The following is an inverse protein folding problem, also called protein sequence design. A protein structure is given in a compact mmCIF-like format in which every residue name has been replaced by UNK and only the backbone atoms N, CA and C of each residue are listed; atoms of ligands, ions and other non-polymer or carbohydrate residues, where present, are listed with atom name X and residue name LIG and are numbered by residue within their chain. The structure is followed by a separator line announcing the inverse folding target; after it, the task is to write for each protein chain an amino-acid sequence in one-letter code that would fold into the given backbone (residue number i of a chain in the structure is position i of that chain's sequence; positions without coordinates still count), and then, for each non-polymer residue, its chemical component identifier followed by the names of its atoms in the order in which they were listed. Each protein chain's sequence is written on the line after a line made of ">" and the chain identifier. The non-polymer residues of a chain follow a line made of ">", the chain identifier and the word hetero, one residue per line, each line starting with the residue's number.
data_IF_946775916351
#
_entry.id   IF_946775916351
#
_cell.length_a   1.000
_cell.length_b   1.000
_cell.length_c   1.000
_cell.angle_alpha   90.00
_cell.angle_beta   90.00
_cell.angle_gamma   90.00
#
_symmetry.space_group_name_H-M   'P 1'
#
loop_
_entity.id
_entity.type
_entity.pdbx_description
1 polymer ?
#
# COMPACT_ATOMS: atom_id res chain seq x y z
N UNK A 1 -1.90 4.47 26.74
CA UNK A 1 -3.19 3.33 26.62
C UNK A 1 -3.26 3.50 25.04
N UNK A 2 -3.52 4.51 24.37
CA UNK A 2 -2.92 4.06 22.33
C UNK A 2 -1.83 3.52 22.16
N UNK A 3 -0.66 4.00 22.33
CA UNK A 3 0.65 3.85 22.17
C UNK A 3 0.89 2.15 22.73
N UNK A 4 -0.01 1.88 23.74
CA UNK A 4 -0.22 0.47 24.35
C UNK A 4 -0.72 -0.46 23.46
N UNK A 5 -1.79 -0.20 22.91
CA UNK A 5 -2.58 -0.90 21.81
C UNK A 5 -1.87 -0.63 20.38
N UNK A 6 -1.27 0.09 20.27
CA UNK A 6 -0.11 -0.20 18.80
C UNK A 6 0.82 -0.93 18.79
N UNK A 7 1.55 -1.09 19.99
CA UNK A 7 2.54 -1.76 20.50
C UNK A 7 1.63 -3.38 20.59
N UNK A 8 1.12 -4.01 20.92
CA UNK A 8 0.46 -5.30 21.22
C UNK A 8 0.25 -5.34 19.56
N UNK A 9 -0.52 -4.53 18.59
CA UNK A 9 -1.56 -5.14 17.75
C UNK A 9 0.43 -5.08 16.97
N UNK A 10 1.14 -4.50 16.56
CA UNK A 10 1.77 -4.80 15.94
C UNK A 10 2.80 -5.97 16.23
N UNK A 11 2.82 -6.22 17.45
CA UNK A 11 3.66 -7.41 17.68
C UNK A 11 3.07 -8.98 17.14
N UNK A 12 1.43 -9.02 17.35
CA UNK A 12 0.80 -9.92 17.09
C UNK A 12 0.46 -9.79 15.35
N UNK A 13 0.64 -8.98 14.79
CA UNK A 13 0.97 -8.83 13.29
C UNK A 13 2.20 -9.64 12.99
N UNK A 14 3.11 -8.91 13.84
CA UNK A 14 4.43 -9.76 13.32
C UNK A 14 4.61 -10.89 13.41
N UNK A 15 3.92 -12.30 14.77
CA UNK A 15 3.95 -13.14 14.93
C UNK A 15 2.77 -14.16 14.06
N UNK A 16 2.31 -13.74 13.21
CA UNK A 16 1.09 -14.23 12.49
C UNK A 16 1.00 -13.79 10.99
N UNK A 17 2.28 -13.07 10.67
CA UNK A 17 2.32 -13.10 9.05
C UNK A 17 1.82 -13.93 7.91
N UNK A 18 2.04 -15.61 8.05
CA UNK A 18 1.90 -16.87 7.62
C UNK A 18 0.01 -16.49 7.40
N UNK A 19 -0.48 -16.44 8.36
CA UNK A 19 -2.01 -16.34 8.72
C UNK A 19 -2.03 -15.14 7.96
N UNK A 20 -1.55 -13.93 7.99
CA UNK A 20 -2.16 -12.70 7.06
C UNK A 20 -2.15 -12.40 5.71
N UNK A 21 -0.79 -13.46 5.30
CA UNK A 21 -0.94 -13.59 3.81
C UNK A 21 -1.73 -14.34 3.60
N UNK A 22 -2.15 -16.22 4.25
CA UNK A 22 -3.07 -16.59 3.81
C UNK A 22 -4.60 -16.34 3.61
N UNK A 23 -4.79 -15.10 4.34
CA UNK A 23 -5.98 -14.58 4.03
C UNK A 23 -6.76 -15.07 5.71
N UNK A 24 -6.01 -15.91 6.42
CA UNK A 24 -6.69 -16.50 7.79
C UNK A 24 -6.66 -15.65 8.49
N UNK A 25 -8.45 -15.28 9.15
CA UNK A 25 -8.84 -14.35 10.23
C UNK A 25 -8.33 -14.97 11.38
N UNK A 26 -7.41 -13.85 12.22
CA UNK A 26 -7.13 -13.60 13.46
C UNK A 26 -8.51 -13.71 14.73
N UNK A 27 -8.58 -14.31 15.22
CA UNK A 27 -9.69 -15.15 16.26
C UNK A 27 -8.98 -14.16 17.92
N UNK A 28 -10.12 -13.58 18.24
CA UNK A 28 -9.64 -12.95 19.69
C UNK A 28 -9.27 -13.79 20.80
N UNK A 29 -9.77 -15.35 21.02
CA UNK A 29 -9.40 -16.38 21.64
C UNK A 29 -7.79 -16.96 21.41
N UNK A 30 -7.93 -17.10 19.94
CA UNK A 30 -6.36 -17.83 19.81
C UNK A 30 -5.11 -16.64 19.67
N UNK A 31 -5.53 -15.54 19.92
CA UNK A 31 -4.23 -14.26 19.68
C UNK A 31 -4.82 -13.29 21.36
N UNK A 32 -4.58 -13.46 22.40
CA UNK A 32 -4.75 -12.58 23.12
C UNK A 32 -4.20 -11.16 23.47
N UNK A 33 -3.40 -10.77 22.63
CA UNK A 33 -2.57 -9.48 22.25
C UNK A 33 -3.56 -8.71 21.86
N UNK A 34 -3.62 -9.30 20.69
CA UNK A 34 -5.26 -8.72 19.62
C UNK A 34 -6.08 -8.46 20.44
N UNK A 35 -6.65 -9.31 21.20
CA UNK A 35 -7.60 -9.28 22.35
C UNK A 35 -7.50 -7.76 23.02
N UNK A 36 -6.46 -7.50 23.83
CA UNK A 36 -5.70 -6.58 24.74
C UNK A 36 -5.84 -5.35 24.08
N UNK A 37 -5.25 -5.12 22.91
CA UNK A 37 -5.00 -4.20 22.02
C UNK A 37 -6.70 -3.43 21.81
N UNK A 38 -7.17 -4.13 21.15
CA UNK A 38 -8.71 -4.14 21.51
C UNK A 38 -9.52 -3.45 22.16
N UNK A 39 -9.31 -4.19 23.49
CA UNK A 39 -9.68 -3.42 24.75
C UNK A 39 -9.27 -2.25 24.89
N UNK A 40 -8.02 -1.93 24.90
CA UNK A 40 -7.48 -0.85 24.80
C UNK A 40 -7.91 0.22 23.99
N UNK A 41 -8.10 -0.02 22.45
CA UNK A 41 -8.48 0.71 21.68
C UNK A 41 -9.73 1.45 21.56
N UNK A 42 -11.12 0.39 22.80
CA UNK A 42 -12.38 0.39 22.97
C UNK A 42 -12.54 1.44 24.00
N UNK A 43 -11.21 1.60 25.14
CA UNK A 43 -11.48 2.10 26.09
C UNK A 43 -11.08 3.69 25.56
N UNK A 44 -9.96 3.90 24.41
CA UNK A 44 -9.92 5.15 24.39
C UNK A 44 -10.42 6.05 23.20
N UNK A 45 -11.38 5.18 22.40
CA UNK A 45 -12.46 5.96 22.06
C UNK A 45 -13.80 6.08 22.36
N UNK A 46 -13.93 5.47 23.64
CA UNK A 46 -15.06 5.66 24.01
C UNK A 46 -14.96 6.51 25.22
N UNK A 47 -14.00 7.10 25.55
CA UNK A 47 -13.91 8.47 26.66
C UNK A 47 -13.58 9.45 25.74
N UNK A 48 -13.37 10.15 24.49
CA UNK A 48 -13.89 10.98 23.47
C UNK A 48 -12.53 11.48 23.95
N UNK A 49 -11.97 11.59 24.55
CA UNK A 49 -10.92 12.97 24.97
C UNK A 49 -9.24 13.20 24.37
N UNK A 50 -9.88 12.41 22.84
CA UNK A 50 -8.51 12.45 22.03
C UNK A 50 -8.46 13.84 21.02
N UNK A 51 -7.52 14.42 20.82
CA UNK A 51 -7.09 15.39 20.15
C UNK A 51 -7.83 14.65 18.46
N UNK A 52 -7.98 15.73 17.57
CA UNK A 52 -8.20 15.01 16.10
C UNK A 52 -7.33 14.24 15.46
N UNK A 53 -5.75 14.55 15.89
CA UNK A 53 -4.89 13.53 15.39
C UNK A 53 -4.64 11.84 16.38
N UNK A 54 -5.19 12.05 17.04
CA UNK A 54 -5.06 10.78 17.88
C UNK A 54 -6.10 9.90 17.95
N UNK A 55 -7.24 11.01 17.63
CA UNK A 55 -8.59 10.14 17.21
C UNK A 55 -8.56 9.11 15.80
N UNK A 56 -7.89 10.25 14.71
CA UNK A 56 -7.39 9.42 13.55
C UNK A 56 -7.12 7.90 13.83
N UNK A 57 -5.80 8.34 14.29
CA UNK A 57 -4.53 7.04 14.38
C UNK A 57 -5.45 5.84 15.33
N UNK A 58 -6.27 6.42 16.44
CA UNK A 58 -7.21 5.18 16.84
C UNK A 58 -7.94 4.73 15.92
N UNK A 59 -9.07 5.23 15.49
CA UNK A 59 -9.65 4.40 14.32
C UNK A 59 -9.22 4.09 13.44
N UNK A 60 -7.76 3.99 12.96
CA UNK A 60 -6.68 3.50 11.68
C UNK A 60 -5.97 2.18 12.44
N UNK A 61 -6.07 2.04 14.00
CA UNK A 61 -5.44 1.26 14.58
C UNK A 61 -6.89 0.31 14.34
N UNK A 62 -7.68 0.78 15.23
CA UNK A 62 -9.00 -0.44 15.09
C UNK A 62 -9.36 -0.67 13.64
N UNK A 63 -9.40 -0.30 12.63
CA UNK A 63 -9.82 -0.59 11.45
C UNK A 63 -8.55 -1.59 11.48
N UNK A 64 -7.54 -1.86 11.61
CA UNK A 64 -6.57 -2.78 11.06
C UNK A 64 -7.10 -4.10 11.97
N UNK A 65 -7.44 -3.83 13.45
CA UNK A 65 -7.94 -4.89 14.47
C UNK A 65 -9.10 -5.76 13.66
N UNK A 66 -10.14 -4.50 12.79
CA UNK A 66 -11.23 -5.15 12.24
C UNK A 66 -11.11 -6.01 10.82
N UNK A 67 -9.73 -5.26 10.40
CA UNK A 67 -9.21 -6.24 9.12
C UNK A 67 -8.83 -7.62 9.50
N UNK A 68 -7.97 -7.73 10.54
CA UNK A 68 -7.36 -9.03 10.57
C UNK A 68 -8.20 -10.04 11.41
N UNK A 69 -9.32 -9.42 11.98
CA UNK A 69 -10.14 -10.24 12.34
C UNK A 69 -11.26 -11.19 11.30
N UNK A 70 -11.37 -10.60 9.75
CA UNK A 70 -11.88 -10.41 8.59
C UNK A 70 -13.49 -9.86 8.74
N UNK A 71 -13.48 -8.95 9.47
CA UNK A 71 -14.49 -8.16 9.95
C UNK A 71 -14.37 -6.64 9.10
N UNK A 72 -13.96 -7.04 7.37
CA UNK A 72 -14.00 -6.05 6.60
C UNK A 72 -15.09 -4.58 6.45
N UNK A 73 -16.06 -5.17 6.70
CA UNK A 73 -17.26 -3.86 6.64
C UNK A 73 -17.29 -3.08 8.17
N UNK A 74 -16.92 -3.50 9.39
CA UNK A 74 -16.35 -2.74 10.18
C UNK A 74 -15.32 -1.92 9.98
N UNK A 75 -14.15 -2.67 9.70
CA UNK A 75 -12.88 -2.06 9.54
C UNK A 75 -12.89 -0.99 8.14
N UNK A 76 -13.60 -0.93 7.15
CA UNK A 76 -14.05 0.31 6.35
C UNK A 76 -15.33 1.51 7.09
N UNK A 77 -15.65 0.81 7.97
CA UNK A 77 -16.47 1.54 8.57
C UNK A 77 -15.96 2.70 9.36
N UNK A 78 -14.31 2.28 10.10
CA UNK A 78 -13.40 3.23 10.64
C UNK A 78 -12.41 3.85 9.82
N UNK A 79 -12.66 3.13 9.06
CA UNK A 79 -11.44 3.88 7.94
C UNK A 79 -12.16 5.23 7.60
N UNK A 80 -13.38 5.15 7.00
CA UNK A 80 -14.09 6.34 6.55
C UNK A 80 -14.34 7.53 7.41
N UNK A 81 -14.06 7.22 8.73
CA UNK A 81 -14.00 7.97 10.05
C UNK A 81 -12.80 8.83 10.40
N UNK A 82 -11.60 7.73 9.94
CA UNK A 82 -10.42 8.39 10.32
C UNK A 82 -9.78 8.92 9.73
N UNK A 83 -10.36 9.24 8.19
CA UNK A 83 -10.10 10.30 6.81
C UNK A 83 -8.48 9.92 6.21
N UNK A 84 -8.26 8.36 6.22
CA UNK A 84 -7.22 7.75 5.71
C UNK A 84 -7.47 6.27 4.97
N UNK A 85 -6.80 6.15 4.31
CA UNK A 85 -6.98 5.42 2.68
C UNK A 85 -7.19 4.10 3.04
N UNK A 86 -8.15 3.40 2.29
CA UNK A 86 -8.90 1.84 2.87
C UNK A 86 -7.67 0.58 2.14
N UNK A 87 -5.99 0.40 3.13
CA UNK A 87 -5.65 -0.46 3.03
C UNK A 87 -5.79 -2.05 3.31
N UNK A 88 -7.55 -1.61 3.70
CA UNK A 88 -8.48 -3.10 3.93
C UNK A 88 -9.26 -3.34 3.38
N UNK A 89 -9.33 -2.26 2.05
CA UNK A 89 -10.33 -3.70 0.93
C UNK A 89 -9.62 -4.90 0.51
N UNK A 90 -10.24 -5.88 0.69
CA UNK A 90 -9.73 -7.21 -0.40
C UNK A 90 -9.92 -6.50 -1.73
N UNK A 91 -8.47 -6.80 -2.66
CA UNK A 91 -9.31 -6.50 -3.80
C UNK A 91 -10.61 -7.92 -4.72
N UNK A 92 -11.40 -7.62 -5.01
CA UNK A 92 -12.57 -8.34 -5.12
C UNK A 92 -12.11 -9.33 -6.21
N UNK A 93 -11.28 -9.47 -6.68
CA UNK A 93 -10.42 -10.72 -7.52
C UNK A 93 -10.06 -11.85 -6.68
N UNK A 94 -10.60 -12.28 -5.83
CA UNK A 94 -10.42 -13.49 -4.96
C UNK A 94 -11.64 -14.08 -4.31
N UNK A 95 -12.66 -13.17 -4.27
CA UNK A 95 -13.97 -13.42 -3.66
C UNK A 95 -14.91 -13.40 -4.47
N UNK A 96 -15.57 -12.81 -5.53
CA UNK A 96 -16.38 -13.09 -6.45
C UNK A 96 -16.67 -13.37 -8.06
N UNK A 97 -15.55 -14.47 -8.28
CA UNK A 97 -15.55 -15.51 -9.65
C UNK A 97 -17.12 -16.00 -9.62
N UNK A 98 -18.07 -16.51 -8.60
CA UNK A 98 -19.50 -16.80 -9.11
C UNK A 98 -20.65 -16.29 -8.83
N UNK A 99 -20.95 -15.01 -9.10
CA UNK A 99 -21.91 -14.18 -8.71
C UNK A 99 -22.81 -12.92 -9.95
N UNK A 100 -23.52 -13.57 -10.36
CA UNK A 100 -24.88 -13.24 -11.19
C UNK A 100 -25.07 -11.55 -10.89
N UNK A 101 -24.05 -10.98 -10.97
CA UNK A 101 -24.44 -9.51 -10.58
C UNK A 101 -25.24 -8.40 -12.04
N UNK A 102 -26.09 -7.96 -11.22
CA UNK A 102 -26.96 -7.15 -12.45
C UNK A 102 -26.08 -6.13 -12.84
N UNK A 103 -26.71 -5.13 -13.96
CA UNK A 103 -26.27 -4.38 -14.54
C UNK A 103 -25.81 -3.44 -13.63
N UNK A 104 -26.93 -2.70 -13.44
CA UNK A 104 -26.60 -1.25 -12.23
C UNK A 104 -26.06 -1.67 -10.94
N UNK A 105 -25.77 -3.49 -10.55
CA UNK A 105 -24.77 -3.85 -10.01
C UNK A 105 -23.40 -3.81 -9.90
N UNK A 106 -22.91 -4.17 -11.19
CA UNK A 106 -22.08 -4.53 -11.65
C UNK A 106 -20.88 -2.41 -12.22
N UNK A 107 -21.87 -1.66 -12.29
CA UNK A 107 -21.59 -0.25 -12.34
C UNK A 107 -21.21 0.13 -10.55
N UNK A 108 -22.25 0.01 -10.00
CA UNK A 108 -21.66 -0.02 -8.47
C UNK A 108 -20.46 -0.58 -7.94
N UNK A 109 -20.30 -1.81 -8.66
CA UNK A 109 -19.24 -2.47 -8.53
C UNK A 109 -17.82 -1.81 -8.79
N UNK A 110 -17.82 -1.67 -10.42
CA UNK A 110 -16.80 -0.58 -11.17
C UNK A 110 -16.24 0.66 -10.19
N UNK A 111 -17.54 1.33 -9.73
CA UNK A 111 -17.22 2.36 -9.03
C UNK A 111 -16.18 2.19 -7.65
N UNK A 112 -16.30 1.31 -6.78
CA UNK A 112 -16.28 0.88 -5.57
C UNK A 112 -14.35 0.22 -6.16
N UNK A 113 -14.07 -0.41 -7.02
CA UNK A 113 -13.13 -1.08 -7.28
C UNK A 113 -12.17 0.11 -8.27
N UNK A 114 -12.68 0.94 -8.80
CA UNK A 114 -11.69 2.15 -9.54
C UNK A 114 -11.71 3.52 -7.47
N UNK A 115 -12.53 3.42 -6.83
CA UNK A 115 -12.31 3.71 -5.58
C UNK A 115 -11.15 3.25 -4.69
N UNK A 116 -11.27 1.97 -4.90
CA UNK A 116 -10.24 0.86 -4.40
C UNK A 116 -8.56 1.28 -4.68
N UNK A 117 -8.72 1.26 -6.31
CA UNK A 117 -7.54 1.22 -7.04
C UNK A 117 -6.73 2.62 -6.44
N UNK A 118 -7.68 3.46 -6.35
CA UNK A 118 -7.02 4.88 -6.08
C UNK A 118 -6.91 5.07 -4.83
N UNK A 119 -7.21 4.07 -4.04
CA UNK A 119 -6.51 4.18 -2.53
C UNK A 119 -5.43 3.40 -2.66
N UNK A 120 -5.42 2.31 -3.07
CA UNK A 120 -3.57 2.05 -3.16
C UNK A 120 -3.00 2.87 -3.82
N UNK A 121 -3.02 3.39 -4.81
CA UNK A 121 -2.31 4.51 -5.30
C UNK A 121 -1.52 5.27 -4.51
N UNK A 122 -2.83 6.06 -3.65
CA UNK A 122 -2.51 6.66 -2.68
C UNK A 122 -1.30 6.26 -1.35
N UNK A 123 -1.98 5.30 -0.97
CA UNK A 123 -1.28 4.27 -0.15
C UNK A 123 0.24 4.27 -0.40
N UNK A 124 0.40 3.31 -1.81
CA UNK A 124 1.75 3.33 -2.09
C UNK A 124 2.84 4.32 -2.35
N UNK A 125 2.19 5.45 -2.68
CA UNK A 125 2.69 6.84 -2.26
C UNK A 125 3.34 7.20 -0.93
N UNK A 126 2.23 7.06 0.07
CA UNK A 126 2.99 7.49 1.47
C UNK A 126 3.86 6.29 2.12
N UNK A 127 3.69 5.41 1.21
CA UNK A 127 4.51 4.18 2.01
C UNK A 127 5.81 4.64 1.17
N UNK A 128 5.93 5.14 0.42
CA UNK A 128 7.39 5.29 -0.34
C UNK A 128 7.79 6.48 0.24
N UNK A 129 7.24 7.43 0.32
CA UNK A 129 7.63 8.32 1.21
C UNK A 129 7.71 8.18 3.07
N UNK A 130 6.87 7.70 3.74
CA UNK A 130 7.09 7.20 4.53
C UNK A 130 8.67 6.06 4.57
N UNK A 131 9.14 5.71 3.51
CA UNK A 131 10.23 4.56 3.43
C UNK A 131 11.42 5.47 3.79
N UNK A 132 11.56 6.85 2.86
CA UNK A 132 12.49 7.85 2.21
C UNK A 132 12.30 8.92 3.65
N UNK A 133 11.49 9.35 4.37
CA UNK A 133 11.56 9.61 5.47
C UNK A 133 12.31 9.44 6.28
N UNK A 134 12.17 8.07 6.69
CA UNK A 134 12.96 7.21 7.69
C UNK A 134 14.42 6.91 7.48
N UNK A 135 14.43 6.89 6.13
CA UNK A 135 16.42 6.92 5.86
C UNK A 135 16.30 8.24 5.91
N UNK A 136 16.19 9.11 5.67
CA UNK A 136 16.63 10.84 6.39
C UNK A 136 17.20 10.52 7.67
N UNK A 137 15.53 10.12 8.84
CA UNK A 137 16.37 10.29 9.81
C UNK A 137 17.37 9.60 10.50
N UNK A 138 17.57 8.55 9.76
CA UNK A 138 18.17 7.39 10.20
C UNK A 138 19.95 8.13 10.14
N UNK A 139 20.05 8.34 8.56
CA UNK A 139 21.17 9.09 7.95
C UNK A 139 21.65 10.52 8.90
N UNK A 140 20.48 11.08 9.46
CA UNK A 140 20.65 12.59 10.22
C UNK A 140 21.51 11.99 11.21
N UNK A 141 21.19 11.35 12.33
CA UNK A 141 21.31 10.84 13.63
C UNK A 141 23.12 11.33 13.92
N UNK A 142 24.01 12.25 14.54
CA UNK A 142 25.18 12.06 14.63
C UNK A 142 25.60 11.38 16.04
N UNK A 143 25.88 9.92 15.79
CA UNK A 143 26.32 9.84 16.86
C UNK A 143 27.62 10.41 17.57
N UNK A 144 27.37 11.19 19.07
CA UNK A 144 28.54 11.75 19.68
C UNK A 144 29.13 10.49 19.82
N UNK A 145 30.77 10.79 19.18
CA UNK A 145 31.94 10.17 19.73
C UNK A 145 31.86 9.02 20.70
N UNK A 146 33.02 7.82 19.97
CA UNK A 146 33.97 7.34 20.32
C UNK A 146 34.50 6.28 19.98
N UNK A 147 35.65 5.78 19.68
CA UNK A 147 36.63 4.64 19.34
C UNK A 147 36.38 4.00 17.82
N UNK A 148 37.46 3.88 17.24
CA UNK A 148 37.98 3.23 16.26
C UNK A 148 37.30 1.83 15.82
N UNK A 149 36.72 1.47 14.78
CA UNK A 149 36.90 0.45 14.45
C UNK A 149 35.92 0.31 12.76
N UNK A 150 36.51 0.35 11.35
CA UNK A 150 36.52 0.40 10.61
C UNK A 150 35.23 -1.01 10.25
N UNK A 151 34.01 -0.70 10.27
CA UNK A 151 32.60 -1.66 9.81
C UNK A 151 31.90 -0.36 9.23
N UNK A 152 31.45 -0.84 7.57
CA UNK A 152 30.33 -0.20 7.23
C UNK A 152 29.12 -0.14 8.04
N UNK A 153 28.28 0.92 8.48
CA UNK A 153 26.93 1.06 9.22
C UNK A 153 26.68 -1.18 7.85
N UNK A 154 26.26 -1.99 9.07
CA UNK A 154 25.09 -3.06 9.04
C UNK A 154 24.40 -2.36 8.38
N UNK A 155 23.81 -2.98 6.71
CA UNK A 155 22.71 -2.73 6.05
C UNK A 155 21.44 -3.64 7.61
N UNK A 156 20.87 -2.74 8.57
CA UNK A 156 19.97 -3.05 9.25
C UNK A 156 18.69 -3.06 8.18
N UNK A 157 18.78 -4.25 8.03
CA UNK A 157 17.64 -5.03 7.39
C UNK A 157 15.85 -4.39 7.92
N UNK A 158 15.34 -3.66 7.22
CA UNK A 158 14.22 -3.10 7.35
C UNK A 158 13.11 -4.32 7.09
N UNK A 159 12.64 -4.84 7.81
CA UNK A 159 11.67 -5.60 8.05
C UNK A 159 10.09 -4.85 8.08
N UNK A 160 9.38 -5.01 6.61
CA UNK A 160 8.65 -4.11 5.87
C UNK A 160 7.27 -5.13 7.07
N UNK A 161 6.61 -4.39 7.92
CA UNK A 161 4.60 -5.09 7.98
C UNK A 161 4.17 -5.31 7.13
N UNK A 162 3.58 -6.26 7.43
CA UNK A 162 2.53 -6.68 6.43
C UNK A 162 1.61 -5.72 5.58
N UNK A 163 1.46 -4.53 6.61
CA UNK A 163 0.36 -3.50 5.96
C UNK A 163 1.33 -2.72 4.89
N UNK A 164 2.41 -2.28 5.71
CA UNK A 164 3.42 -1.34 4.84
C UNK A 164 3.62 -2.10 3.17
N UNK A 165 4.17 -3.68 3.46
CA UNK A 165 4.12 -4.13 2.23
C UNK A 165 2.98 -4.29 1.05
N UNK A 166 1.71 -4.33 1.53
CA UNK A 166 0.69 -4.94 1.13
C UNK A 166 0.29 -2.83 0.55
N UNK A 167 0.81 -1.88 1.10
CA UNK A 167 0.52 -0.63 0.76
C UNK A 167 1.38 -0.36 -0.62
N UNK A 168 2.79 -1.00 -0.75
CA UNK A 168 3.73 -1.04 -1.68
C UNK A 168 2.72 -1.86 -2.89
N UNK A 169 2.36 -3.17 -2.51
CA UNK A 169 1.99 -3.77 -3.91
C UNK A 169 0.44 -3.78 -4.69
N UNK A 170 -0.78 -3.61 -3.79
CA UNK A 170 -1.57 -3.76 -4.10
C UNK A 170 -1.84 -2.82 -5.49
N UNK A 171 -1.44 -1.71 -5.48
CA UNK A 171 -2.16 -1.10 -6.69
C UNK A 171 -1.37 -1.65 -7.94
N UNK A 172 -0.38 -1.94 -7.95
CA UNK A 172 -0.01 -2.65 -9.53
C UNK A 172 -0.41 -4.20 -9.55
N UNK A 173 -0.31 -4.98 -8.13
CA UNK A 173 -1.25 -6.34 -8.68
C UNK A 173 -2.45 -6.20 -8.96
N UNK A 174 -3.02 -5.08 -8.25
CA UNK A 174 -4.60 -5.17 -8.56
C UNK A 174 -4.45 -4.76 -10.23
N UNK A 175 -3.94 -4.21 -10.86
CA UNK A 175 -4.13 -3.67 -12.02
C UNK A 175 -3.72 -4.78 -12.93
N UNK A 176 -2.41 -5.80 -13.05
CA UNK A 176 -2.03 -6.71 -13.57
C UNK A 176 -2.70 -7.93 -13.30
N UNK A 177 -3.68 -8.00 -12.22
CA UNK A 177 -4.76 -9.33 -12.15
C UNK A 177 -6.08 -8.68 -12.84
N UNK A 178 -5.96 -7.79 -13.59
CA UNK A 178 -7.37 -7.03 -13.86
C UNK A 178 -6.72 -6.86 -15.55
N UNK A 179 -5.82 -7.76 -15.91
CA UNK A 179 -5.30 -7.76 -16.93
C UNK A 179 -4.88 -6.17 -18.16
N UNK A 180 -4.94 -4.66 -17.12
CA UNK A 180 -4.47 -3.79 -16.86
C UNK A 180 -2.95 -3.48 -17.34
N UNK A 181 -2.35 -4.64 -17.88
CA UNK A 181 -1.03 -4.52 -18.26
C UNK A 181 -0.17 -2.98 -18.25
N UNK A 182 -0.73 -2.12 -19.45
CA UNK A 182 -0.17 -1.10 -19.57
C UNK A 182 -0.07 0.01 -18.23
N UNK A 183 -0.98 0.43 -17.45
CA UNK A 183 -1.65 0.84 -16.46
C UNK A 183 -0.60 -0.10 -15.38
N UNK A 184 -0.81 -1.02 -15.03
CA UNK A 184 0.00 -2.11 -14.18
C UNK A 184 2.02 -1.58 -14.49
N UNK A 185 2.23 -1.97 -16.36
CA UNK A 185 3.52 -1.43 -16.08
C UNK A 185 3.78 0.42 -15.54
N UNK A 186 3.15 0.79 -15.89
CA UNK A 186 3.49 2.44 -15.77
C UNK A 186 3.32 2.59 -14.34
N UNK A 187 2.55 1.87 -13.60
CA UNK A 187 2.48 1.90 -12.29
C UNK A 187 3.98 1.32 -11.06
N UNK A 188 4.88 0.27 -11.82
CA UNK A 188 5.68 -0.48 -11.87
C UNK A 188 6.82 0.54 -11.94
N UNK A 189 6.88 0.93 -13.40
CA UNK A 189 7.80 2.31 -14.01
C UNK A 189 7.87 3.62 -12.67
N UNK A 190 6.79 3.43 -12.44
CA UNK A 190 6.62 5.30 -11.19
C UNK A 190 7.29 4.89 -10.14
N UNK A 191 6.84 3.29 -9.43
CA UNK A 191 7.66 3.14 -8.66
C UNK A 191 9.34 3.15 -8.27
N UNK A 192 9.76 2.31 -9.55
CA UNK A 192 11.07 2.31 -9.71
C UNK A 192 11.46 4.06 -9.61
N UNK A 193 10.76 4.49 -10.63
CA UNK A 193 11.58 6.12 -10.45
C UNK A 193 12.09 6.75 -9.07
N UNK A 194 11.03 6.21 -7.80
CA UNK A 194 11.53 7.06 -7.19
C UNK A 194 12.72 6.88 -6.62
N UNK A 195 13.65 7.67 -5.93
CA UNK A 195 14.54 7.79 -5.25
C UNK A 195 15.13 6.16 -4.29
N UNK A 196 15.64 5.87 -4.01
CA UNK A 196 16.01 4.17 -2.94
C UNK A 196 16.42 4.83 -2.00
N UNK A 197 15.82 3.97 -0.92
CA UNK A 197 16.09 3.94 0.47
C UNK A 197 16.30 2.55 0.87
N UNK A 198 17.28 2.04 1.90
CA UNK A 198 17.69 1.06 2.50
C UNK A 198 15.94 0.04 2.79
N UNK A 199 15.08 0.90 3.09
CA UNK A 199 13.89 0.17 3.28
C UNK A 199 13.28 -0.69 2.17
N UNK A 200 13.66 0.34 1.23
CA UNK A 200 12.77 0.69 -0.53
C UNK A 200 13.39 -1.05 -1.07
N UNK A 201 15.09 -1.60 -1.19
CA UNK A 201 15.44 -2.20 -1.93
C UNK A 201 15.12 -3.65 -2.29
N UNK A 202 14.46 -4.51 -1.47
CA UNK A 202 13.95 -5.45 -1.58
C UNK A 202 12.61 -5.84 -2.37
N UNK A 203 11.73 -4.47 -2.02
CA UNK A 203 10.50 -4.68 -2.56
C UNK A 203 10.48 -3.69 -3.84
N UNK A 204 11.39 -2.76 -4.26
CA UNK A 204 12.35 -2.51 -5.75
C UNK A 204 12.52 -3.71 -6.28
N UNK A 205 13.64 -4.22 -6.13
CA UNK A 205 13.96 -5.71 -6.94
C UNK A 205 12.62 -6.50 -7.30
N UNK A 206 11.48 -6.65 -6.28
CA UNK A 206 10.86 -7.30 -6.76
C UNK A 206 9.74 -6.76 -7.53
N UNK A 207 9.82 -5.42 -7.43
CA UNK A 207 8.96 -4.50 -8.44
C UNK A 207 9.52 -4.34 -9.93
N UNK A 208 11.00 -4.51 -10.18
CA UNK A 208 12.15 -4.47 -11.12
C UNK A 208 11.91 -5.78 -11.71
N UNK A 209 11.44 -6.81 -11.52
CA UNK A 209 11.54 -8.65 -11.89
C UNK A 209 9.83 -8.34 -12.52
N UNK A 210 8.81 -8.14 -11.67
CA UNK A 210 7.46 -8.08 -12.11
C UNK A 210 7.13 -7.30 -13.14
N UNK A 211 8.27 -5.89 -13.43
CA UNK A 211 7.62 -5.12 -14.40
C UNK A 211 8.62 -6.00 -15.73
N UNK A 212 9.63 -6.28 -15.42
CA UNK A 212 10.35 -7.06 -17.07
C UNK A 212 9.39 -8.46 -17.02
N UNK A 213 9.09 -9.31 -16.28
CA UNK A 213 7.75 -10.19 -16.78
C UNK A 213 7.16 -9.44 -17.10
N UNK A 214 6.11 -8.77 -17.14
CA UNK A 214 4.92 -8.06 -17.85
C UNK A 214 5.27 -7.75 -19.29
N UNK A 215 6.64 -7.01 -19.08
CA UNK A 215 7.21 -6.55 -20.71
C UNK A 215 8.05 -7.54 -21.62
N UNK A 216 8.66 -8.37 -20.88
CA UNK A 216 8.61 -9.76 -21.87
C UNK A 216 7.77 -10.70 -22.56
N UNK A 217 6.62 -10.66 -21.23
CA UNK A 217 5.29 -11.77 -21.55
C UNK A 217 4.03 -10.72 -22.60
N UNK A 218 4.23 -9.38 -22.86
CA UNK A 218 3.03 -9.15 -23.49
C UNK A 218 3.29 -8.00 -24.66
N UNK A 219 5.15 -7.60 -24.59
CA UNK A 219 5.21 -6.11 -25.20
C UNK A 219 6.41 -6.84 -25.98
N UNK A 220 5.61 -6.57 -27.42
CA UNK A 220 6.53 -6.55 -28.71
C UNK A 220 7.39 -5.31 -29.04
N UNK A 221 8.35 -5.35 -29.97
CA UNK A 221 9.35 -4.18 -30.11
C UNK A 221 8.52 -3.35 -30.49
N UNK A 222 7.26 -3.24 -31.75
CA UNK A 222 6.53 -2.00 -31.90
C UNK A 222 5.44 -1.82 -31.38
N UNK A 223 5.24 -2.20 -30.03
CA UNK A 223 4.21 -2.05 -28.86
C UNK A 223 5.05 -1.48 -27.82
N UNK A 224 6.09 -1.35 -28.01
CA UNK A 224 6.87 -0.54 -26.72
C UNK A 224 6.94 1.11 -25.98
N UNK A 225 6.82 1.40 -25.21
CA UNK A 225 6.83 2.52 -25.18
C UNK A 225 7.78 2.92 -23.83
N UNK A 226 8.36 4.29 -24.15
CA UNK A 226 9.88 4.81 -23.17
C UNK A 226 9.13 4.62 -21.50
N UNK A 227 10.00 4.83 -20.68
CA UNK A 227 9.30 4.63 -19.33
C UNK A 227 8.79 6.03 -18.75
N UNK A 228 8.95 6.95 -19.55
CA UNK A 228 8.72 8.90 -19.15
C UNK A 228 7.53 9.01 -20.38
N UNK A 229 7.04 8.19 -21.56
CA UNK A 229 6.10 7.95 -22.22
C UNK A 229 4.96 7.55 -21.40
N UNK A 230 3.42 8.56 -21.83
CA UNK A 230 2.13 7.90 -21.61
C UNK A 230 1.96 6.45 -22.41
N UNK A 231 1.04 5.25 -21.91
CA UNK A 231 0.80 4.40 -22.61
C UNK A 231 0.60 4.40 -24.28
N UNK A 232 0.47 3.67 -24.98
CA UNK A 232 -0.68 3.85 -26.36
C UNK A 232 -1.46 3.90 -26.08
N UNK A 233 -2.31 4.32 -26.96
CA UNK A 233 -3.33 4.52 -26.79
C UNK A 233 -4.38 2.56 -27.26
N UNK A 234 -3.44 2.31 -28.19
CA UNK A 234 -3.90 1.35 -28.79
C UNK A 234 -3.67 0.25 -27.31
N UNK A 235 -3.25 0.21 -27.02
CA UNK A 235 -2.87 -0.71 -24.87
C UNK A 235 -4.22 -0.27 -24.32
N UNK A 236 -4.47 1.06 -24.18
CA UNK A 236 -5.68 1.47 -23.29
C UNK A 236 -7.17 0.69 -24.08
N UNK A 237 -7.18 0.75 -25.20
CA UNK A 237 -8.28 0.91 -26.03
C UNK A 237 -8.41 -1.33 -25.88
N UNK A 238 -7.36 -1.96 -26.15
CA UNK A 238 -7.45 -3.45 -25.44
C UNK A 238 -7.72 -4.08 -24.14
N UNK A 239 -7.39 -2.89 -22.73
CA UNK A 239 -7.65 -3.08 -21.45
C UNK A 239 -9.15 -3.01 -21.23
N UNK A 240 -10.18 -2.74 -22.33
CA UNK A 240 -11.56 -3.23 -22.12
C UNK A 240 -12.44 -2.12 -21.08
N UNK A 241 -11.80 -1.12 -20.62
CA UNK A 241 -13.13 -0.23 -19.74
C UNK A 241 -12.13 1.62 -20.25
N UNK A 242 -12.91 2.42 -20.38
CA UNK A 242 -12.99 3.67 -20.48
C UNK A 242 -11.90 4.23 -20.63
N UNK A 243 -11.42 4.89 -21.68
CA UNK A 243 -11.05 6.07 -21.79
C UNK A 243 -11.28 7.17 -20.77
N UNK A 244 -11.64 6.83 -19.79
CA UNK A 244 -12.06 7.84 -18.49
C UNK A 244 -11.02 9.17 -18.94
N UNK A 245 -11.41 9.93 -19.45
CA UNK A 245 -10.88 11.79 -19.27
C UNK A 245 -9.52 11.93 -18.07
N UNK A 246 -9.59 11.34 -17.23
CA UNK A 246 -9.40 10.82 -15.71
C UNK A 246 -8.29 10.01 -15.64
N UNK A 247 -7.98 9.05 -16.75
CA UNK A 247 -7.03 8.16 -16.31
C UNK A 247 -5.70 8.81 -15.74
N UNK A 248 -5.01 8.67 -14.49
CA UNK A 248 -4.16 9.62 -13.70
C UNK A 248 -3.04 9.21 -14.39
N UNK A 249 -2.66 9.63 -15.50
CA UNK A 249 -1.48 10.29 -15.69
C UNK A 249 -1.16 11.63 -15.30
N UNK A 250 -0.18 11.75 -14.17
CA UNK A 250 0.22 12.87 -13.81
C UNK A 250 1.09 13.26 -15.29
N UNK A 251 0.11 14.57 -15.25
CA UNK A 251 0.83 15.61 -16.80
C UNK A 251 2.30 15.31 -16.28
N UNK A 252 3.10 15.18 -17.08
CA UNK A 252 4.24 15.25 -17.20
C UNK A 252 4.66 16.70 -17.13
N UNK A 253 4.92 17.31 -15.90
CA UNK A 253 6.05 18.29 -15.71
C UNK A 253 7.43 17.62 -16.06
N UNK A 254 8.03 18.32 -16.86
CA UNK A 254 9.39 18.01 -17.09
C UNK A 254 10.29 18.57 -15.81
N UNK A 255 10.93 17.59 -15.09
CA UNK A 255 11.62 18.43 -14.28
C UNK A 255 12.75 19.71 -14.07
N UNK A 256 11.80 20.04 -13.73
CA UNK A 256 12.95 22.12 -13.61
C UNK A 256 13.70 22.05 -13.28
N UNK A 257 15.16 22.47 -14.51
CA UNK A 257 16.42 22.58 -14.32
C UNK A 257 16.92 23.56 -13.44
N UNK A 258 17.22 23.35 -12.44
CA UNK A 258 17.93 24.51 -11.56
C UNK A 258 18.49 25.12 -12.66
N UNK A 259 18.42 26.29 -12.55
CA UNK A 259 18.95 27.39 -13.03
C UNK A 259 20.58 27.19 -12.36
N UNK A 260 21.53 26.98 -13.39
CA UNK A 260 23.21 27.30 -13.55
C UNK A 260 23.09 28.74 -13.45
N UNK A 261 22.54 29.89 -12.53
CA UNK A 261 23.01 30.75 -12.72
C UNK A 261 23.44 31.37 -11.36
#
# INVERSE_FOLDING_TARGET
>A
MLLTAEMLLEECLQENLDLLRSSTPLMDKAQPRLGRAKSHLNTVLSRGRLTPRYLNEALLLMAKVHFVQGRYRDAQGMCARGMMVPMVSPCPGLSLDHQTVSASSRVRLSEREEECLSCYLRACDAALSYLQELDKISVTTPHTKTAKASLAPSPVDIDLGYFLQASLQSAYLCLLQRGHLAQGAHQLRRILRVVESRGSQNFKKSAARKLAEVLLSSVSEDSYWPPLGPPPSAWLLREGAAASKDAIYPTVKPPQRYSTD
#
